data_IF_765150166941
#
_entry.id   IF_765150166941
#
_cell.length_a   1.000
_cell.length_b   1.000
_cell.length_c   1.000
_cell.angle_alpha   90.00
_cell.angle_beta   90.00
_cell.angle_gamma   90.00
#
_symmetry.space_group_name_H-M   'P 1'
#
loop_
_entity.id
_entity.type
_entity.pdbx_description
1 polymer ?
#
# COMPACT_ATOMS: atom_id res chain seq x y z
N UNK A 1 9.62 -10.82 -12.87
CA UNK A 1 9.66 -10.07 -14.33
C UNK A 1 9.69 -8.87 -14.46
N UNK A 2 9.00 -7.63 -13.94
CA UNK A 2 9.40 -5.81 -14.02
C UNK A 2 10.53 -5.70 -13.94
N UNK A 3 11.52 -6.36 -12.91
CA UNK A 3 12.87 -5.13 -12.39
C UNK A 3 13.93 -6.50 -13.33
N UNK A 4 13.54 -7.30 -13.74
CA UNK A 4 14.55 -8.47 -14.44
C UNK A 4 15.30 -7.99 -15.98
N UNK A 5 16.54 -7.14 -15.64
CA UNK A 5 17.38 -7.21 -16.51
C UNK A 5 17.67 -5.41 -16.83
N UNK A 6 16.65 -4.78 -15.75
CA UNK A 6 16.79 -3.22 -15.87
C UNK A 6 17.90 -2.96 -14.79
N UNK A 7 18.40 -1.70 -15.56
CA UNK A 7 20.32 -1.32 -14.68
C UNK A 7 20.30 0.03 -14.34
N UNK A 8 19.19 0.67 -14.67
CA UNK A 8 18.71 1.89 -14.13
C UNK A 8 17.22 2.47 -13.66
N UNK A 9 16.76 3.28 -13.27
CA UNK A 9 15.44 3.74 -13.19
C UNK A 9 15.18 4.31 -13.99
N UNK A 10 14.30 4.44 -15.04
CA UNK A 10 13.93 5.14 -16.30
C UNK A 10 12.41 5.31 -16.16
N UNK A 11 11.63 6.23 -16.64
CA UNK A 11 10.32 6.78 -16.69
C UNK A 11 9.43 5.31 -16.95
N UNK A 12 9.91 4.95 -17.89
CA UNK A 12 9.11 3.67 -18.42
C UNK A 12 8.72 2.48 -17.48
N UNK A 13 9.92 2.37 -16.39
CA UNK A 13 9.80 1.23 -15.32
C UNK A 13 8.97 1.90 -14.36
N UNK A 14 8.50 3.44 -14.41
CA UNK A 14 7.51 3.62 -13.66
C UNK A 14 6.46 3.63 -13.88
N UNK A 15 6.01 4.15 -15.26
CA UNK A 15 4.87 3.50 -16.02
C UNK A 15 4.70 2.00 -15.89
N UNK A 16 5.25 1.14 -16.20
CA UNK A 16 5.37 -0.18 -15.89
C UNK A 16 4.82 -0.54 -14.27
N UNK A 17 4.98 0.23 -13.61
CA UNK A 17 4.94 0.08 -11.85
C UNK A 17 3.51 0.76 -11.83
N UNK A 18 3.08 1.59 -12.43
CA UNK A 18 2.19 2.13 -12.24
C UNK A 18 0.83 1.61 -12.79
N UNK A 19 0.95 1.15 -13.80
CA UNK A 19 -0.10 0.05 -14.78
C UNK A 19 -0.20 -1.33 -13.91
N UNK A 20 0.72 -1.92 -12.90
CA UNK A 20 0.86 -2.99 -12.27
C UNK A 20 -0.16 -2.72 -11.18
N UNK A 21 -0.12 -1.69 -10.32
CA UNK A 21 -0.57 -1.58 -9.13
C UNK A 21 -2.10 -1.26 -9.68
N UNK A 22 -2.40 -0.75 -10.72
CA UNK A 22 -3.93 -0.45 -11.68
C UNK A 22 -4.30 -2.08 -11.38
N UNK A 23 -3.72 -2.94 -12.04
CA UNK A 23 -3.66 -3.94 -12.54
C UNK A 23 -4.49 -5.33 -10.73
N UNK A 24 -3.59 -4.57 -9.91
CA UNK A 24 -3.27 -5.44 -8.70
C UNK A 24 -4.45 -4.49 -7.86
N UNK A 25 -5.74 -3.67 -8.20
CA UNK A 25 -7.02 -3.39 -7.75
C UNK A 25 -6.31 -2.31 -6.45
N UNK A 26 -5.10 -1.57 -6.44
CA UNK A 26 -4.73 -0.49 -5.61
C UNK A 26 -5.79 0.50 -5.84
N UNK A 27 -6.36 0.98 -6.87
CA UNK A 27 -6.98 1.89 -7.13
C UNK A 27 -6.54 3.36 -8.04
N UNK A 28 -6.66 4.11 -8.24
CA UNK A 28 -6.34 5.66 -9.08
C UNK A 28 -5.44 6.34 -8.45
N UNK A 29 -6.36 6.71 -7.34
CA UNK A 29 -5.80 7.85 -5.97
C UNK A 29 -4.71 7.36 -5.28
N UNK A 30 -4.52 6.28 -4.66
CA UNK A 30 -3.68 5.75 -4.10
C UNK A 30 -1.97 5.30 -4.88
N UNK A 31 -2.28 4.74 -6.10
CA UNK A 31 -1.49 4.52 -7.37
C UNK A 31 -0.73 5.89 -7.44
N UNK A 32 -1.57 6.89 -7.89
CA UNK A 32 -0.67 8.06 -7.91
C UNK A 32 0.28 9.04 -7.04
N UNK A 33 -0.51 8.58 -5.73
CA UNK A 33 0.25 9.22 -4.73
C UNK A 33 1.39 8.38 -4.64
N UNK A 34 1.14 6.97 -4.63
CA UNK A 34 2.61 6.21 -4.68
C UNK A 34 3.65 6.86 -5.64
N UNK A 35 3.47 6.54 -7.00
CA UNK A 35 4.03 7.24 -7.95
C UNK A 35 4.70 8.06 -7.79
N UNK A 36 4.27 9.33 -7.30
CA UNK A 36 4.95 10.66 -7.00
C UNK A 36 5.45 10.86 -5.80
N UNK A 37 5.68 9.65 -4.99
CA UNK A 37 6.78 10.05 -3.79
C UNK A 37 7.41 9.08 -4.29
N UNK A 38 7.42 7.60 -5.36
CA UNK A 38 9.14 7.57 -5.61
C UNK A 38 9.54 8.03 -6.50
N UNK A 39 9.09 8.65 -7.69
CA UNK A 39 9.36 9.92 -8.73
C UNK A 39 10.48 10.86 -7.49
N UNK A 40 9.51 11.34 -6.79
CA UNK A 40 10.16 12.52 -6.10
C UNK A 40 11.68 12.21 -5.09
N UNK A 41 11.32 10.82 -5.03
CA UNK A 41 12.86 9.87 -3.91
C UNK A 41 14.06 9.58 -5.19
N UNK A 42 13.66 9.16 -6.06
CA UNK A 42 14.23 9.01 -7.30
C UNK A 42 15.12 10.22 -7.92
N UNK A 43 14.42 11.39 -7.84
CA UNK A 43 15.05 12.61 -8.26
C UNK A 43 15.94 13.37 -6.83
N UNK A 44 15.64 13.34 -5.89
CA UNK A 44 16.40 13.12 -4.96
C UNK A 44 17.75 12.38 -4.89
N UNK A 45 17.51 11.53 -5.85
CA UNK A 45 18.70 10.33 -5.36
C UNK A 45 18.91 9.15 -4.43
N UNK A 46 17.57 9.24 -3.62
CA UNK A 46 17.53 8.22 -2.45
C UNK A 46 17.09 6.78 -2.82
N UNK A 47 16.87 7.00 -4.26
CA UNK A 47 16.71 5.49 -5.04
C UNK A 47 17.45 5.18 -5.84
N UNK A 48 18.36 4.16 -6.36
CA UNK A 48 19.57 4.56 -7.16
C UNK A 48 19.83 3.41 -7.93
N UNK A 49 19.20 2.25 -7.98
CA UNK A 49 18.47 1.02 -8.48
C UNK A 49 17.25 0.61 -8.93
N UNK A 50 17.14 -0.60 -9.76
CA UNK A 50 15.24 -0.96 -9.70
C UNK A 50 15.64 -1.71 -7.84
N UNK A 51 16.59 -2.83 -7.61
CA UNK A 51 15.55 -2.85 -6.34
C UNK A 51 15.81 -2.05 -5.21
N UNK A 52 16.35 -0.80 -5.05
CA UNK A 52 16.58 0.39 -4.28
C UNK A 52 14.63 0.99 -4.63
N UNK A 53 13.94 1.01 -5.56
CA UNK A 53 13.26 1.31 -6.08
C UNK A 53 11.90 0.47 -5.87
N UNK A 54 12.07 -1.11 -5.89
CA UNK A 54 11.46 -1.80 -5.28
C UNK A 54 10.91 -1.79 -3.59
N UNK A 55 11.88 -1.35 -2.67
CA UNK A 55 11.95 -1.33 -1.38
C UNK A 55 11.54 -0.22 -1.37
N UNK A 56 11.79 1.05 -1.74
CA UNK A 56 11.18 2.33 -1.40
C UNK A 56 9.63 1.83 -1.70
N UNK A 57 9.25 1.24 -3.12
CA UNK A 57 7.48 0.90 -3.30
C UNK A 57 7.26 0.01 -2.22
N UNK A 58 7.96 -0.72 -1.06
CA UNK A 58 6.60 -1.59 0.04
C UNK A 58 7.03 -0.32 1.16
N UNK A 59 7.77 0.46 1.29
CA UNK A 59 7.95 1.72 2.26
C UNK A 59 6.38 2.38 2.49
N UNK A 60 6.43 2.89 0.89
CA UNK A 60 5.30 3.96 0.58
C UNK A 60 3.98 3.16 0.66
N UNK A 61 4.44 1.69 0.26
CA UNK A 61 2.83 0.89 0.75
C UNK A 61 2.53 0.83 1.89
N UNK A 62 3.58 0.28 2.78
CA UNK A 62 3.40 0.51 4.55
C UNK A 62 3.11 1.81 5.33
N UNK A 63 3.62 2.85 4.40
CA UNK A 63 3.58 4.57 4.92
C UNK A 63 2.12 4.63 4.72
N UNK A 64 1.39 4.23 3.49
CA UNK A 64 0.07 4.54 2.88
C UNK A 64 -1.03 3.60 4.30
N UNK A 65 -0.68 2.35 4.65
CA UNK A 65 -1.61 1.73 5.59
C UNK A 65 -1.52 1.83 6.71
N UNK A 66 -0.27 2.84 7.62
CA UNK A 66 0.43 3.11 9.10
C UNK A 66 -0.67 3.89 9.28
N UNK A 67 -1.31 4.40 9.16
CA UNK A 67 -1.94 5.82 9.74
C UNK A 67 -3.77 4.84 10.19
N UNK A 68 -3.78 3.57 9.32
CA UNK A 68 -5.25 2.95 9.63
C UNK A 68 -4.39 1.44 10.30
N UNK A 69 -3.87 1.20 10.53
CA UNK A 69 -3.09 -0.22 10.92
C UNK A 69 -3.29 0.04 12.70
N UNK A 70 -4.45 -0.01 12.72
CA UNK A 70 -4.62 -0.34 14.81
C UNK A 70 -5.22 -1.61 15.16
N UNK A 71 -4.95 -2.30 15.95
CA UNK A 71 -5.81 -3.25 16.04
C UNK A 71 -6.96 -3.30 16.70
N UNK A 72 -7.63 -4.29 17.14
CA UNK A 72 -8.84 -4.37 17.56
C UNK A 72 -8.27 -4.72 19.19
N UNK A 73 -8.37 -3.57 19.95
CA UNK A 73 -7.64 -4.11 21.60
C UNK A 73 -9.22 -4.36 22.45
N UNK A 74 -9.01 -5.28 22.97
CA UNK A 74 -10.36 -5.73 23.98
C UNK A 74 -9.68 -5.41 25.48
N UNK A 75 -8.52 -4.11 26.10
CA UNK A 75 -8.44 -3.95 27.03
C UNK A 75 -9.29 -3.60 27.82
N UNK A 76 -9.88 -4.11 28.85
CA UNK A 76 -10.64 -3.84 29.69
C UNK A 76 -10.82 -2.13 30.11
N UNK A 77 -11.14 -1.69 29.90
CA UNK A 77 -11.92 -0.29 30.83
C UNK A 77 -13.10 0.24 31.91
N UNK A 78 -13.55 -1.26 31.87
CA UNK A 78 -14.92 -1.13 32.11
C UNK A 78 -15.37 -2.70 32.47
N UNK A 79 -15.76 -2.64 34.07
CA UNK A 79 -16.55 -3.83 34.45
C UNK A 79 -18.04 -4.98 33.21
N UNK A 80 -17.63 -4.28 32.16
CA UNK A 80 -18.93 -4.30 31.41
C UNK A 80 -18.65 -5.35 30.00
N UNK A 81 -19.70 -5.85 28.81
CA UNK A 81 -19.65 -6.68 28.32
C UNK A 81 -18.74 -5.78 26.94
N UNK A 82 -17.98 -6.32 26.14
CA UNK A 82 -17.67 -5.36 25.20
C UNK A 82 -18.77 -5.67 23.83
N UNK A 83 -19.23 -4.64 23.06
CA UNK A 83 -19.96 -4.99 22.26
C UNK A 83 -19.31 -4.26 20.72
N UNK A 84 -19.67 -5.36 19.93
CA UNK A 84 -19.48 -5.19 18.49
C UNK A 84 -20.42 -4.98 17.74
N UNK A 85 -21.23 -3.99 16.80
CA UNK A 85 -22.00 -3.94 15.69
C UNK A 85 -21.66 -4.47 14.34
N UNK A 86 -21.92 -5.33 14.52
CA UNK A 86 -21.16 -5.84 12.64
C UNK A 86 -22.30 -4.97 11.37
N UNK A 87 -21.71 -4.56 10.45
CA UNK A 87 -22.62 -3.33 9.84
C UNK A 87 -21.99 -4.23 8.23
N UNK A 88 -22.81 -3.80 7.26
CA UNK A 88 -22.65 -4.22 5.48
C UNK A 88 -23.63 -4.73 5.11
N UNK A 89 -23.58 -5.14 3.56
CA UNK A 89 -24.73 -5.63 2.64
C UNK A 89 -24.69 -6.94 2.98
N UNK A 90 -25.28 -8.08 1.53
CA UNK A 90 -25.48 -8.98 2.19
C UNK A 90 -24.63 -9.67 1.35
N UNK A 91 -24.20 -11.04 1.90
CA UNK A 91 -22.85 -11.72 0.85
C UNK A 91 -21.40 -11.27 1.38
N UNK A 92 -21.20 -10.31 2.05
CA UNK A 92 -19.90 -9.97 2.38
C UNK A 92 -18.99 -10.80 3.25
N UNK A 93 -19.99 -11.18 4.08
CA UNK A 93 -19.42 -12.88 4.93
C UNK A 93 -19.77 -11.96 6.63
N UNK A 94 -20.31 -11.10 6.92
CA UNK A 94 -20.81 -10.61 8.12
C UNK A 94 -21.54 -11.69 9.07
N UNK A 95 -21.83 -13.09 8.71
CA UNK A 95 -21.58 -14.46 9.90
C UNK A 95 -20.84 -15.01 9.62
N UNK A 96 -19.72 -14.66 9.15
CA UNK A 96 -18.56 -15.65 8.98
C UNK A 96 -17.17 -14.89 9.59
N UNK A 97 -17.09 -13.85 9.49
CA UNK A 97 -16.67 -12.89 9.75
C UNK A 97 -16.36 -12.50 11.40
#
# INVERSE_FOLDING_TARGET
DLFLGKKHIDDELLEDLETQLLMADVGIEATSEIIERLEARVSRKELNNPEALYRGLQEELAALLAPVSAPLSFEKESDGPFVILVVGVNGVGKTTT
#
